data_IF_751470995984
#
_entry.id   IF_751470995984
#
_cell.length_a   1.000
_cell.length_b   1.000
_cell.length_c   1.000
_cell.angle_alpha   90.00
_cell.angle_beta   90.00
_cell.angle_gamma   90.00
#
_symmetry.space_group_name_H-M   'P 1'
#
loop_
_entity.id
_entity.type
_entity.pdbx_description
1 polymer ?
#
# COMPACT_ATOMS: atom_id res chain seq x y z
N UNK A 1 -21.19 25.50 -0.08
CA UNK A 1 -22.04 24.37 -0.30
C UNK A 1 -20.83 23.37 -0.63
N UNK A 2 -21.54 22.04 0.51
CA UNK A 2 -20.66 21.08 0.66
C UNK A 2 -20.47 19.97 -0.69
N UNK A 3 -18.93 19.70 -1.15
CA UNK A 3 -19.21 18.66 -2.11
C UNK A 3 -18.19 17.75 -2.00
N UNK A 4 -18.26 16.44 -2.61
CA UNK A 4 -17.38 15.10 -2.89
C UNK A 4 -17.32 14.95 -4.46
N UNK A 5 -15.69 14.21 -4.35
CA UNK A 5 -15.28 13.82 -5.61
C UNK A 5 -15.41 12.08 -5.53
N UNK A 6 -16.11 11.86 -6.84
CA UNK A 6 -16.25 10.19 -6.71
C UNK A 6 -14.70 9.89 -6.83
N UNK A 7 -14.26 8.69 -5.85
CA UNK A 7 -12.91 8.25 -6.04
C UNK A 7 -12.87 7.56 -7.45
N UNK A 8 -14.21 6.98 -8.10
CA UNK A 8 -13.39 6.04 -9.50
C UNK A 8 -13.93 6.86 -11.27
N UNK A 9 -14.10 8.36 -10.48
CA UNK A 9 -13.93 9.15 -11.79
C UNK A 9 -13.45 10.19 -11.42
N UNK A 10 -13.46 10.56 -10.52
CA UNK A 10 -13.08 12.34 -9.92
C UNK A 10 -14.05 13.62 -10.42
N UNK A 11 -15.76 12.62 -10.67
CA UNK A 11 -16.79 13.74 -10.99
C UNK A 11 -17.19 14.08 -9.64
N UNK A 12 -17.11 15.62 -9.71
CA UNK A 12 -17.61 16.00 -8.46
C UNK A 12 -18.93 15.55 -8.11
N UNK A 13 -19.69 15.99 -6.74
CA UNK A 13 -20.74 15.69 -6.58
C UNK A 13 -21.46 16.10 -5.54
N UNK A 14 -22.55 16.07 -5.49
CA UNK A 14 -23.33 17.27 -4.09
C UNK A 14 -22.83 15.98 -2.76
N UNK A 15 -22.61 16.58 -1.90
CA UNK A 15 -22.06 16.18 -0.67
C UNK A 15 -22.86 14.61 -0.47
N UNK A 16 -24.61 14.87 -0.27
CA UNK A 16 -25.81 13.83 -0.21
C UNK A 16 -25.64 13.03 -1.46
N UNK A 17 -25.06 13.15 -1.98
CA UNK A 17 -25.18 12.08 -3.40
C UNK A 17 -24.88 10.77 -2.92
N UNK A 18 -26.21 9.89 -2.87
CA UNK A 18 -25.41 8.36 -2.73
C UNK A 18 -25.15 7.56 -4.03
N UNK A 19 -25.24 8.01 -5.28
CA UNK A 19 -24.43 7.46 -6.17
C UNK A 19 -23.68 8.85 -7.06
N UNK A 20 -22.33 8.18 -7.83
CA UNK A 20 -22.00 9.20 -8.62
C UNK A 20 -22.85 9.00 -9.95
N UNK A 21 -23.48 10.27 -10.41
CA UNK A 21 -23.58 10.43 -11.65
C UNK A 21 -23.27 9.98 -13.09
N UNK A 22 -22.37 9.70 -13.00
CA UNK A 22 -21.12 9.47 -14.19
C UNK A 22 -20.97 8.16 -14.15
N UNK A 23 -20.44 7.92 -13.48
CA UNK A 23 -19.76 6.30 -13.10
C UNK A 23 -20.76 5.09 -12.61
N UNK A 24 -22.02 5.85 -12.19
CA UNK A 24 -22.43 4.52 -10.87
C UNK A 24 -21.96 4.15 -9.58
N UNK A 25 -20.85 4.93 -9.34
CA UNK A 25 -19.90 4.70 -8.26
C UNK A 25 -21.28 4.88 -6.99
N UNK A 26 -21.43 3.49 -6.06
CA UNK A 26 -22.07 4.08 -5.25
C UNK A 26 -21.45 4.09 -3.37
N UNK A 27 -21.51 5.17 -3.21
CA UNK A 27 -21.23 5.87 -2.18
C UNK A 27 -21.82 5.03 -0.45
N UNK A 28 -22.40 4.23 -0.53
CA UNK A 28 -23.08 3.96 0.40
C UNK A 28 -22.77 2.45 0.93
N UNK A 29 -22.19 1.79 0.07
CA UNK A 29 -21.64 0.22 -0.45
C UNK A 29 -20.72 0.05 0.87
N UNK A 30 -20.15 1.01 1.28
CA UNK A 30 -18.79 0.99 2.20
C UNK A 30 -19.06 0.27 3.69
N UNK A 31 -20.09 0.26 4.07
CA UNK A 31 -20.85 -0.16 5.49
C UNK A 31 -20.95 -1.65 5.19
N UNK A 32 -21.16 -2.35 3.84
CA UNK A 32 -21.16 -3.93 3.88
C UNK A 32 -20.36 -4.85 4.14
N UNK A 33 -18.91 -4.77 3.64
CA UNK A 33 -17.47 -5.20 3.83
C UNK A 33 -17.46 -5.59 5.29
N UNK A 34 -17.67 -5.17 6.49
CA UNK A 34 -17.60 -5.60 7.68
C UNK A 34 -17.69 -7.24 7.94
N UNK A 35 -18.27 -7.85 6.68
CA UNK A 35 -19.11 -9.20 7.09
C UNK A 35 -18.00 -10.69 6.71
N UNK A 36 -17.27 -10.24 6.08
CA UNK A 36 -16.75 -11.25 5.09
C UNK A 36 -14.57 -10.98 5.79
N UNK A 37 -14.31 -10.50 6.85
CA UNK A 37 -12.92 -10.27 7.47
C UNK A 37 -12.91 -11.21 8.41
N UNK A 38 -13.44 -12.13 8.47
CA UNK A 38 -12.66 -13.26 9.45
C UNK A 38 -11.59 -12.91 10.58
N UNK A 39 -11.14 -12.78 12.14
CA UNK A 39 -10.62 -12.47 12.47
C UNK A 39 -9.81 -13.66 12.78
N UNK A 40 -8.27 -13.65 11.63
CA UNK A 40 -7.67 -14.80 11.17
C UNK A 40 -6.68 -14.99 12.72
N UNK A 41 -7.08 -15.79 13.41
CA UNK A 41 -6.48 -16.53 14.83
C UNK A 41 -5.32 -16.96 14.80
N UNK A 42 -4.34 -16.87 13.71
CA UNK A 42 -2.97 -17.14 13.20
C UNK A 42 -2.21 -16.62 14.81
N UNK A 43 -2.65 -15.36 15.24
CA UNK A 43 -1.93 -14.54 15.80
C UNK A 43 -2.14 -14.94 17.43
N UNK A 44 -3.00 -15.65 17.78
CA UNK A 44 -3.31 -16.30 19.19
C UNK A 44 -3.02 -18.16 18.88
N UNK A 45 -2.70 -18.49 17.73
CA UNK A 45 -1.80 -20.04 17.86
C UNK A 45 -0.53 -19.49 17.44
N UNK A 46 -0.03 -18.52 17.15
CA UNK A 46 1.48 -18.05 17.34
C UNK A 46 1.91 -18.18 18.98
N UNK A 47 1.24 -17.45 19.61
CA UNK A 47 1.24 -16.80 21.03
C UNK A 47 0.98 -18.40 21.93
N UNK A 48 -0.12 -19.05 21.44
CA UNK A 48 0.04 -20.49 22.30
C UNK A 48 0.99 -20.88 22.18
N UNK A 49 1.78 -21.36 20.53
CA UNK A 49 2.81 -21.91 20.29
C UNK A 49 4.19 -21.57 21.15
N UNK A 50 3.97 -20.31 21.40
CA UNK A 50 5.22 -19.67 21.38
C UNK A 50 5.26 -20.09 23.48
N UNK A 51 4.15 -20.00 23.95
CA UNK A 51 3.98 -20.15 25.25
C UNK A 51 4.46 -21.88 25.23
N UNK A 52 3.44 -22.92 24.57
CA UNK A 52 4.13 -24.06 25.07
C UNK A 52 5.68 -24.43 24.54
N UNK A 53 6.31 -23.81 23.50
CA UNK A 53 8.03 -23.77 23.53
C UNK A 53 8.55 -23.16 24.89
N UNK A 54 8.10 -22.21 25.18
CA UNK A 54 8.84 -21.76 26.72
C UNK A 54 8.67 -22.85 28.06
N UNK A 55 7.21 -23.03 28.49
CA UNK A 55 7.40 -23.92 29.16
C UNK A 55 8.11 -25.72 28.80
N UNK A 56 8.28 -26.46 27.78
CA UNK A 56 8.91 -27.16 27.15
C UNK A 56 10.77 -26.55 27.75
N UNK A 57 11.48 -25.45 27.32
CA UNK A 57 12.54 -24.79 28.00
C UNK A 57 12.67 -24.63 28.75
N UNK A 58 11.33 -24.13 29.71
CA UNK A 58 11.34 -24.24 31.19
C UNK A 58 11.53 -25.63 32.20
N UNK A 59 11.02 -26.80 31.83
CA UNK A 59 10.72 -28.12 31.79
C UNK A 59 12.49 -28.72 31.84
N UNK A 60 12.71 -28.79 30.51
CA UNK A 60 14.29 -29.14 30.09
C UNK A 60 15.36 -28.64 30.88
N UNK A 61 15.31 -27.39 31.23
CA UNK A 61 15.89 -26.44 32.31
C UNK A 61 16.01 -27.30 33.66
N UNK A 62 15.36 -27.55 34.10
CA UNK A 62 14.80 -28.15 35.36
C UNK A 62 15.68 -29.85 35.41
N UNK A 63 14.83 -30.56 34.34
CA UNK A 63 15.63 -31.60 33.95
C UNK A 63 17.29 -32.06 34.29
N UNK A 64 17.81 -30.84 33.40
CA UNK A 64 18.91 -30.99 33.21
C UNK A 64 19.88 -30.30 34.53
N UNK A 65 19.40 -29.59 35.17
CA UNK A 65 20.20 -28.56 36.24
C UNK A 65 19.72 -30.25 37.21
N UNK A 66 19.15 -31.28 37.07
CA UNK A 66 18.70 -32.05 38.35
C UNK A 66 19.75 -33.44 38.22
N UNK A 67 20.15 -33.31 36.96
CA UNK A 67 21.15 -34.33 36.05
C UNK A 67 22.74 -33.48 36.72
N UNK A 68 23.29 -32.97 37.24
CA UNK A 68 24.96 -32.66 37.19
C UNK A 68 25.82 -33.39 38.56
N UNK A 69 24.96 -34.64 38.45
CA UNK A 69 25.73 -35.55 39.55
C UNK A 69 25.92 -37.18 38.91
N UNK A 70 27.02 -36.96 38.39
CA UNK A 70 27.32 -38.47 37.68
C UNK A 70 26.86 -39.33 36.44
N UNK A 71 27.79 -40.02 35.91
CA UNK A 71 28.09 -40.22 34.68
C UNK A 71 27.63 -40.21 33.16
N UNK A 72 29.13 -39.60 32.66
CA UNK A 72 30.05 -40.66 32.01
C UNK A 72 29.87 -41.21 30.19
N UNK A 73 31.13 -41.02 29.78
CA UNK A 73 31.35 -41.02 28.03
C UNK A 73 30.24 -42.09 27.72
N UNK A 74 30.14 -42.30 25.89
CA UNK A 74 30.01 -43.00 25.34
C UNK A 74 30.37 -42.48 23.62
N UNK A 75 31.57 -43.17 22.82
CA UNK A 75 31.81 -42.53 22.09
C UNK A 75 30.84 -43.86 20.59
N UNK A 76 30.64 -43.16 19.39
CA UNK A 76 30.94 -44.14 18.75
C UNK A 76 30.89 -43.92 17.23
N UNK A 77 31.15 -43.66 16.16
CA UNK A 77 31.10 -44.08 14.94
C UNK A 77 30.05 -43.49 13.84
N UNK A 78 30.85 -42.45 13.11
CA UNK A 78 30.50 -42.04 11.52
C UNK A 78 30.42 -43.14 10.62
N UNK A 79 28.91 -42.70 9.94
CA UNK A 79 28.68 -43.36 8.83
C UNK A 79 28.67 -42.30 7.41
N UNK A 80 29.33 -41.76 6.41
CA UNK A 80 29.49 -41.00 5.73
C UNK A 80 28.55 -41.75 3.82
N UNK A 81 28.56 -40.47 3.39
CA UNK A 81 27.93 -40.94 1.81
C UNK A 81 26.54 -40.68 1.69
N UNK A 82 26.39 -40.22 0.29
CA UNK A 82 26.67 -39.76 -0.69
C UNK A 82 25.80 -38.57 -1.57
N UNK A 83 26.66 -38.20 -2.41
CA UNK A 83 26.78 -36.73 -3.00
C UNK A 83 26.82 -37.93 -4.59
N UNK A 84 25.97 -37.50 -5.82
CA UNK A 84 25.78 -37.45 -7.06
C UNK A 84 24.62 -37.51 -7.87
N UNK A 85 24.62 -37.18 -8.96
CA UNK A 85 24.70 -36.00 -10.12
C UNK A 85 24.08 -35.96 -10.78
N UNK A 86 23.76 -34.67 -12.13
CA UNK A 86 23.35 -34.88 -13.15
C UNK A 86 23.19 -33.67 -13.32
N UNK A 87 23.80 -33.18 -14.61
CA UNK A 87 23.95 -32.08 -16.05
C UNK A 87 23.20 -32.64 -16.85
N UNK A 88 22.35 -31.88 -17.72
CA UNK A 88 22.76 -31.70 -19.01
C UNK A 88 21.96 -30.31 -19.44
N UNK A 89 22.66 -29.40 -20.04
CA UNK A 89 22.27 -28.43 -21.17
C UNK A 89 21.58 -28.40 -22.23
N UNK A 90 21.62 -26.54 -22.53
CA UNK A 90 20.76 -26.14 -24.07
C UNK A 90 19.32 -26.12 -23.93
N UNK A 91 19.08 -25.34 -24.95
CA UNK A 91 19.81 -24.00 -25.49
C UNK A 91 18.80 -22.98 -26.28
N UNK A 92 18.97 -21.15 -26.55
CA UNK A 92 18.63 -20.84 -27.50
C UNK A 92 17.27 -20.81 -27.64
N UNK A 93 16.10 -19.72 -28.54
CA UNK A 93 16.09 -18.66 -28.90
C UNK A 93 15.31 -17.63 -29.19
N UNK A 94 15.38 -16.56 -29.86
CA UNK A 94 14.61 -15.50 -30.48
C UNK A 94 13.38 -15.01 -30.16
N UNK A 95 13.31 -13.85 -30.33
CA UNK A 95 12.36 -12.66 -30.63
C UNK A 95 10.93 -12.78 -31.25
N UNK A 96 10.08 -12.01 -31.20
CA UNK A 96 9.67 -11.46 -31.95
C UNK A 96 8.29 -10.20 -31.71
N UNK A 97 7.99 -9.39 -31.56
CA UNK A 97 7.53 -8.06 -31.96
C UNK A 97 5.84 -8.29 -32.16
N UNK A 98 4.96 -7.31 -31.80
CA UNK A 98 4.01 -6.67 -32.23
C UNK A 98 3.24 -5.31 -31.51
N UNK A 99 3.37 -4.68 -32.32
CA UNK A 99 2.88 -3.24 -32.09
C UNK A 99 1.51 -3.74 -32.36
N UNK A 100 0.05 -2.59 -32.16
CA UNK A 100 -0.43 -1.19 -31.80
C UNK A 100 -1.56 -1.22 -31.73
N UNK A 101 -2.15 -0.49 -30.56
CA UNK A 101 -3.72 0.62 -31.26
C UNK A 101 -3.17 1.84 -30.18
N UNK A 102 -3.37 3.13 -30.85
CA UNK A 102 -3.48 4.02 -30.02
C UNK A 102 -4.65 4.69 -30.82
N UNK A 103 -5.42 5.46 -29.76
CA UNK A 103 -6.44 6.43 -30.32
C UNK A 103 -6.93 7.41 -29.39
N UNK A 104 -5.93 8.80 -29.75
CA UNK A 104 -5.71 10.56 -29.30
C UNK A 104 -6.79 10.93 -29.76
N UNK A 105 -6.61 11.79 -28.47
CA UNK A 105 -7.40 12.68 -28.47
C UNK A 105 -6.71 14.02 -27.27
N UNK A 106 -6.97 15.29 -27.74
CA UNK A 106 -6.04 16.28 -28.34
C UNK A 106 -5.53 16.53 -27.58
N UNK A 107 -3.68 17.13 -27.48
CA UNK A 107 -3.10 17.66 -26.88
C UNK A 107 -3.16 19.67 -27.03
N UNK A 108 -3.04 20.04 -25.99
CA UNK A 108 -3.58 21.79 -25.85
C UNK A 108 -1.98 21.86 -24.89
N UNK A 109 -1.27 22.65 -25.91
CA UNK A 109 0.10 23.27 -24.99
C UNK A 109 0.73 23.00 -24.01
N UNK A 110 1.37 21.70 -23.82
CA UNK A 110 0.58 20.94 -23.37
C UNK A 110 1.32 20.24 -21.78
N UNK A 111 2.23 20.81 -21.33
CA UNK A 111 2.80 19.94 -20.30
C UNK A 111 2.61 20.66 -18.52
N UNK A 112 1.98 21.75 -18.39
CA UNK A 112 1.55 21.94 -17.32
C UNK A 112 0.10 21.28 -16.64
N UNK A 113 0.44 20.66 -15.18
CA UNK A 113 -0.76 20.20 -14.88
C UNK A 113 -1.84 20.88 -14.18
N UNK A 114 -3.11 20.81 -14.22
CA UNK A 114 -4.63 21.91 -13.94
C UNK A 114 -5.05 20.86 -12.53
N UNK A 115 -5.60 21.62 -11.91
CA UNK A 115 -6.43 20.58 -10.53
C UNK A 115 -7.45 20.11 -10.95
N UNK A 116 -8.24 20.36 -12.32
CA UNK A 116 -9.21 19.36 -12.75
C UNK A 116 -8.89 18.14 -13.47
N UNK A 117 -7.54 17.59 -12.55
CA UNK A 117 -7.00 16.45 -13.30
C UNK A 117 -8.14 14.88 -12.99
N UNK A 118 -8.04 14.43 -13.45
CA UNK A 118 -9.04 13.03 -13.15
C UNK A 118 -8.03 12.40 -11.77
N UNK A 119 -8.76 11.02 -11.35
CA UNK A 119 -8.58 10.20 -10.22
C UNK A 119 -7.05 9.72 -10.22
N UNK A 120 -6.74 8.61 -11.35
CA UNK A 120 -5.48 8.45 -11.30
C UNK A 120 -4.30 9.55 -11.42
N UNK A 121 -4.41 10.60 -12.50
CA UNK A 121 -3.52 11.64 -12.26
C UNK A 121 -3.73 11.95 -11.07
N UNK A 122 -4.66 12.47 -9.76
CA UNK A 122 -4.58 13.18 -9.00
C UNK A 122 -3.36 11.96 -8.20
N UNK A 123 -4.09 11.09 -7.72
CA UNK A 123 -3.44 10.00 -7.23
C UNK A 123 -1.54 9.98 -7.67
N UNK A 124 -0.70 9.88 -8.82
CA UNK A 124 0.37 9.88 -9.32
C UNK A 124 0.97 11.63 -8.60
N UNK A 125 -0.28 12.55 -8.71
CA UNK A 125 0.35 13.76 -8.23
C UNK A 125 0.48 13.92 -6.68
N UNK A 126 -0.61 13.12 -6.07
CA UNK A 126 -0.17 13.07 -4.53
C UNK A 126 1.13 12.43 -4.13
N UNK A 127 1.19 11.48 -4.88
CA UNK A 127 2.50 10.54 -4.78
C UNK A 127 3.47 11.51 -5.17
N UNK A 128 3.84 11.45 -5.93
CA UNK A 128 5.07 12.83 -6.54
C UNK A 128 5.35 13.42 -5.61
N UNK A 129 4.52 13.70 -4.96
CA UNK A 129 4.69 15.08 -3.98
C UNK A 129 5.21 14.75 -3.03
N UNK A 130 4.30 13.79 -2.37
CA UNK A 130 5.06 13.13 -1.16
C UNK A 130 6.29 12.74 -1.32
N UNK A 131 6.42 11.83 -2.38
CA UNK A 131 8.09 11.65 -2.57
C UNK A 131 9.10 12.15 -2.84
N UNK A 132 8.72 13.62 -3.32
CA UNK A 132 9.59 15.30 -3.61
C UNK A 132 9.74 16.01 -2.81
N UNK A 133 8.66 15.82 -1.58
CA UNK A 133 8.72 16.55 -0.54
C UNK A 133 9.38 16.13 1.18
N UNK A 134 9.78 17.04 1.74
CA UNK A 134 10.16 16.41 3.47
C UNK A 134 9.01 15.27 4.09
N UNK A 135 8.45 14.63 3.84
CA UNK A 135 8.00 13.16 4.51
C UNK A 135 8.74 11.67 4.09
N UNK A 136 8.13 11.03 5.36
CA UNK A 136 8.85 10.15 5.27
C UNK A 136 8.85 9.18 3.81
N UNK A 137 7.86 9.47 3.21
CA UNK A 137 7.27 8.71 1.08
C UNK A 137 8.85 8.83 0.99
N UNK A 138 9.68 9.99 0.96
CA UNK A 138 10.69 10.15 0.10
C UNK A 138 11.70 8.88 0.42
N UNK A 139 11.75 8.94 1.88
CA UNK A 139 12.50 7.74 1.97
C UNK A 139 12.78 6.14 2.37
N UNK A 140 11.17 6.20 2.40
CA UNK A 140 10.67 4.38 2.23
C UNK A 140 9.85 4.07 1.29
N UNK A 141 9.49 4.89 -0.04
CA UNK A 141 8.23 4.46 -0.62
C UNK A 141 9.14 4.65 -2.36
N UNK A 142 9.62 3.35 -2.43
CA UNK A 142 10.09 3.26 -3.62
C UNK A 142 9.20 2.80 -5.02
N UNK A 143 9.14 3.68 -6.20
CA UNK A 143 8.14 3.02 -7.06
C UNK A 143 9.08 2.87 -8.29
N UNK A 144 8.89 1.93 -9.46
CA UNK A 144 9.48 1.83 -10.24
C UNK A 144 8.13 2.77 -11.59
N UNK A 145 8.24 4.06 -11.96
CA UNK A 145 7.57 4.39 -13.42
C UNK A 145 7.23 4.22 -14.56
N UNK A 146 7.98 2.72 -14.72
CA UNK A 146 7.58 1.86 -15.53
C UNK A 146 6.09 0.98 -15.54
N UNK A 147 6.45 0.86 -13.95
CA UNK A 147 5.20 -0.26 -13.46
C UNK A 147 3.83 0.36 -13.03
N UNK A 148 4.17 1.84 -12.51
CA UNK A 148 3.05 2.71 -11.73
C UNK A 148 3.29 2.21 -10.42
N UNK A 149 1.63 2.57 -9.95
CA UNK A 149 1.26 2.26 -8.46
C UNK A 149 -0.10 2.05 -8.30
N UNK A 150 -0.49 1.15 -7.72
CA UNK A 150 -1.93 0.77 -6.87
C UNK A 150 -2.02 1.45 -5.78
N UNK A 151 -3.49 2.22 -5.96
CA UNK A 151 -4.19 2.97 -5.18
C UNK A 151 -5.55 2.08 -5.04
N UNK A 152 -5.60 1.64 -3.53
CA UNK A 152 -6.54 0.72 -2.74
C UNK A 152 -7.78 1.88 -1.99
N UNK A 153 -8.85 1.61 -2.33
CA UNK A 153 -9.73 2.89 -1.53
C UNK A 153 -9.94 1.84 -0.16
N UNK A 154 -10.02 2.52 0.84
CA UNK A 154 -10.05 1.90 2.21
C UNK A 154 -11.14 2.67 2.55
N UNK A 155 -11.90 1.85 3.18
CA UNK A 155 -13.22 2.53 4.56
C UNK A 155 -12.89 1.53 5.75
N UNK A 156 -11.95 0.85 5.65
CA UNK A 156 -12.07 0.09 7.25
C UNK A 156 -11.88 0.98 8.37
N UNK A 157 -13.02 0.58 9.49
CA UNK A 157 -13.40 1.82 10.24
C UNK A 157 -11.88 1.49 11.59
N UNK A 158 -11.19 0.35 11.40
CA UNK A 158 -10.01 0.45 12.05
C UNK A 158 -8.89 1.17 11.87
N UNK A 159 -8.36 1.40 10.58
CA UNK A 159 -7.52 2.63 10.03
C UNK A 159 -8.16 3.85 10.19
N UNK A 160 -9.70 3.95 9.64
CA UNK A 160 -10.12 5.35 9.92
C UNK A 160 -10.09 5.70 10.95
N UNK A 161 -10.16 4.77 12.02
CA UNK A 161 -10.55 5.60 13.37
C UNK A 161 -9.35 5.60 13.97
N UNK A 162 -7.60 5.00 13.82
CA UNK A 162 -6.90 6.06 14.07
C UNK A 162 -6.52 7.24 13.26
N UNK A 163 -6.81 7.38 11.82
CA UNK A 163 -6.45 8.83 11.29
C UNK A 163 -7.01 10.22 12.39
N UNK A 164 -6.30 11.12 12.81
CA UNK A 164 -6.83 12.08 13.35
C UNK A 164 -8.03 12.81 12.26
N UNK A 165 -7.07 13.19 11.12
CA UNK A 165 -8.53 13.50 9.67
C UNK A 165 -8.69 12.46 8.26
N UNK A 166 -9.96 11.96 9.36
CA UNK A 166 -10.58 10.81 8.30
C UNK A 166 -10.90 11.49 6.97
N UNK A 167 -10.90 13.03 6.40
CA UNK A 167 -11.11 13.52 5.18
C UNK A 167 -12.85 13.15 4.92
N UNK A 168 -13.15 12.54 3.68
CA UNK A 168 -14.90 12.41 3.52
C UNK A 168 -15.31 10.76 4.27
N UNK A 169 -14.33 10.07 4.80
CA UNK A 169 -14.18 9.25 5.48
C UNK A 169 -14.15 8.26 5.23
N UNK A 170 -12.86 8.10 4.13
CA UNK A 170 -12.17 7.54 2.95
C UNK A 170 -10.69 7.75 3.27
N UNK A 171 -9.80 6.71 2.94
CA UNK A 171 -8.18 6.63 3.10
C UNK A 171 -7.98 5.96 1.73
N UNK A 172 -7.18 6.48 1.07
CA UNK A 172 -6.49 6.24 0.24
C UNK A 172 -5.18 5.53 0.07
N UNK A 173 -5.03 4.28 -0.09
CA UNK A 173 -4.08 3.23 0.79
C UNK A 173 -2.73 3.14 -0.77
N UNK A 174 -1.76 3.31 -0.63
CA UNK A 174 -0.55 3.78 -1.71
C UNK A 174 0.31 2.55 -2.39
N UNK A 175 0.59 1.93 -2.95
CA UNK A 175 1.23 0.84 -3.05
C UNK A 175 2.10 1.21 -4.13
N UNK A 176 3.60 -0.02 -3.90
CA UNK A 176 4.33 0.66 -5.01
C UNK A 176 3.92 -1.14 -5.99
N UNK A 177 3.94 -1.58 -7.38
CA UNK A 177 3.34 -2.27 -7.90
C UNK A 177 3.65 -3.76 -7.46
N UNK A 178 4.77 -4.27 -6.65
CA UNK A 178 4.63 -4.84 -6.34
C UNK A 178 4.70 -5.35 -4.59
N UNK A 179 3.81 -4.18 -4.07
CA UNK A 179 3.55 -4.93 -2.83
C UNK A 179 2.28 -4.30 -2.39
N UNK A 180 1.70 -4.69 -3.11
CA UNK A 180 -0.16 -4.39 -3.26
C UNK A 180 -0.42 -6.32 -3.27
N UNK A 181 0.13 -6.96 -1.84
CA UNK A 181 -0.75 -7.89 -2.25
C UNK A 181 -1.80 -7.72 -0.71
N UNK A 182 -3.06 -8.37 -0.95
CA UNK A 182 -3.98 -8.43 0.08
C UNK A 182 -3.88 -8.14 1.52
N UNK A 183 -3.08 -8.66 1.98
CA UNK A 183 -2.49 -8.75 3.19
C UNK A 183 -1.73 -7.69 3.73
N UNK A 184 -0.99 -6.93 3.02
CA UNK A 184 0.04 -5.99 3.19
C UNK A 184 -0.51 -4.74 4.15
N UNK A 185 -0.20 -4.53 5.25
CA UNK A 185 -0.28 -3.31 5.81
C UNK A 185 -0.10 -2.09 5.26
N UNK A 186 -0.90 -1.09 5.37
CA UNK A 186 -0.92 -0.02 4.15
C UNK A 186 0.29 0.85 5.40
N UNK A 187 0.93 1.32 4.17
CA UNK A 187 2.02 2.44 5.48
C UNK A 187 1.95 3.62 4.97
N UNK A 188 1.69 3.82 3.30
CA UNK A 188 1.67 5.11 2.44
C UNK A 188 -0.02 5.34 2.53
N UNK A 189 -0.68 6.31 2.91
CA UNK A 189 -2.08 6.67 3.35
C UNK A 189 -2.51 8.12 3.14
N UNK A 190 -3.11 8.79 1.90
CA UNK A 190 -3.62 9.68 2.34
C UNK A 190 -5.25 9.47 2.53
N UNK A 191 -5.63 10.98 3.25
CA UNK A 191 -7.31 11.23 2.76
C UNK A 191 -7.77 12.62 2.23
N UNK A 192 -8.34 12.71 1.83
CA UNK A 192 -8.56 14.30 1.07
C UNK A 192 -10.21 14.58 1.43
N UNK A 193 -10.12 15.71 2.12
CA UNK A 193 -11.25 16.81 2.85
C UNK A 193 -11.97 17.48 1.72
N UNK A 194 -13.41 17.51 2.14
CA UNK A 194 -14.26 18.79 1.48
C UNK A 194 -13.83 19.68 1.12
N UNK A 195 -12.67 20.12 1.28
CA UNK A 195 -12.25 21.27 0.57
C UNK A 195 -11.47 20.90 0.01
N UNK A 196 -11.05 20.10 -0.45
CA UNK A 196 -9.41 19.85 -1.36
C UNK A 196 -8.58 19.48 -0.76
N UNK A 197 -8.03 20.32 1.00
CA UNK A 197 -7.13 19.73 1.07
C UNK A 197 -6.81 17.91 1.14
N UNK A 198 -5.54 17.98 1.29
CA UNK A 198 -5.01 16.68 1.04
C UNK A 198 -4.16 15.84 2.18
N UNK A 199 -4.44 15.21 3.31
CA UNK A 199 -3.63 14.90 4.53
C UNK A 199 -2.97 13.85 4.41
N UNK A 200 -1.73 13.76 4.08
CA UNK A 200 -0.69 12.37 4.07
C UNK A 200 -0.21 12.31 5.07
N UNK A 201 0.01 10.68 5.47
CA UNK A 201 0.58 9.85 6.58
C UNK A 201 0.87 8.92 6.61
N UNK A 202 2.34 8.76 7.12
CA UNK A 202 3.06 7.56 6.81
C UNK A 202 3.00 6.39 7.89
N UNK A 203 1.87 5.47 8.22
CA UNK A 203 1.87 4.56 9.05
C UNK A 203 3.15 3.65 9.23
N UNK A 204 4.17 3.89 9.95
CA UNK A 204 4.81 3.06 10.50
C UNK A 204 4.81 1.70 11.15
N UNK A 205 5.28 0.94 11.08
CA UNK A 205 5.21 -0.67 11.22
C UNK A 205 4.90 -1.09 12.89
N UNK A 206 5.10 0.34 13.55
CA UNK A 206 4.32 0.27 15.04
C UNK A 206 3.32 0.13 15.62
N UNK A 207 2.72 -0.98 15.52
CA UNK A 207 1.29 -1.50 15.49
C UNK A 207 0.76 -0.97 16.64
N UNK A 208 1.28 -0.16 17.63
CA UNK A 208 1.02 0.29 18.94
C UNK A 208 0.46 1.66 19.03
N UNK A 209 0.12 2.30 17.70
CA UNK A 209 0.07 3.71 17.65
C UNK A 209 -1.72 3.72 17.72
N UNK A 210 -1.72 4.38 19.10
CA UNK A 210 -3.66 4.77 19.36
C UNK A 210 -3.97 5.36 18.27
N UNK A 211 -3.27 6.66 17.19
CA UNK A 211 -3.72 7.58 16.39
C UNK A 211 -2.48 7.73 15.40
N UNK A 212 -2.97 8.58 14.57
CA UNK A 212 -1.99 8.87 13.51
C UNK A 212 -2.40 10.12 12.96
N UNK A 213 -1.50 11.28 12.98
CA UNK A 213 -1.67 12.43 12.37
C UNK A 213 -1.35 12.60 11.04
N UNK A 214 -1.26 13.77 10.37
CA UNK A 214 -0.91 13.73 8.77
C UNK A 214 0.27 14.00 8.99
N UNK A 215 1.43 13.72 8.29
CA UNK A 215 2.57 14.26 8.23
C UNK A 215 2.97 15.52 7.49
N UNK A 216 1.62 15.68 6.60
CA UNK A 216 1.94 17.14 6.18
C UNK A 216 0.32 17.05 6.01
N UNK A 217 -0.47 18.49 5.79
CA UNK A 217 -2.07 18.67 4.92
C UNK A 217 -1.25 19.90 4.18
N UNK A 218 -1.75 19.86 3.21
CA UNK A 218 -1.80 20.42 1.73
C UNK A 218 -2.95 20.35 0.74
N UNK A 219 -3.05 21.85 -0.08
CA UNK A 219 -4.48 21.81 -0.74
C UNK A 219 -3.85 21.35 -1.87
N UNK A 220 -4.93 20.98 -3.08
CA UNK A 220 -4.59 20.48 -4.80
C UNK A 220 -4.00 21.07 -5.07
N UNK A 221 -4.15 22.59 -5.06
CA UNK A 221 -3.81 23.33 -5.89
C UNK A 221 -2.42 23.80 -5.75
N UNK A 222 -1.64 23.63 -4.28
CA UNK A 222 -0.41 23.84 -3.70
C UNK A 222 0.50 22.15 -4.19
N UNK A 223 0.11 21.46 -4.21
CA UNK A 223 0.42 20.43 -4.82
C UNK A 223 0.89 20.27 -6.52
N UNK A 224 -0.40 20.99 -7.37
CA UNK A 224 -0.21 20.92 -8.86
C UNK A 224 1.00 22.14 -9.15
N UNK A 225 1.26 23.24 -8.24
CA UNK A 225 1.90 24.55 -8.05
C UNK A 225 3.08 23.91 -8.07
N UNK A 226 3.51 23.13 -6.90
CA UNK A 226 4.70 22.63 -6.68
C UNK A 226 4.77 21.98 -7.95
N UNK A 227 4.42 20.52 -8.27
CA UNK A 227 5.39 19.74 -9.51
C UNK A 227 5.01 20.31 -10.79
N UNK A 228 4.67 21.51 -11.00
CA UNK A 228 4.61 22.73 -12.13
C UNK A 228 5.58 23.08 -12.22
N UNK A 229 6.17 23.69 -11.20
CA UNK A 229 6.84 24.27 -10.57
C UNK A 229 8.50 24.01 -10.72
N UNK A 230 8.34 22.58 -10.44
CA UNK A 230 9.39 21.76 -10.38
C UNK A 230 9.70 20.51 -11.53
N UNK A 231 8.81 21.24 -12.06
CA UNK A 231 8.97 20.37 -13.63
C UNK A 231 8.79 18.87 -13.79
N UNK A 232 7.66 18.14 -12.76
CA UNK A 232 7.03 17.15 -12.93
C UNK A 232 5.73 16.53 -13.59
N UNK A 233 5.32 17.58 -13.90
CA UNK A 233 4.06 17.70 -14.67
C UNK A 233 3.90 16.68 -15.61
N UNK A 234 4.98 16.32 -16.39
CA UNK A 234 4.65 14.90 -17.54
C UNK A 234 4.82 14.01 -17.10
N UNK A 235 5.78 13.77 -16.01
CA UNK A 235 6.50 12.61 -15.32
C UNK A 235 4.98 12.19 -14.39
N UNK A 236 4.46 13.11 -13.76
CA UNK A 236 3.05 13.08 -13.22
C UNK A 236 1.74 12.14 -14.16
N UNK A 237 1.69 12.81 -15.14
CA UNK A 237 0.39 12.46 -16.17
C UNK A 237 1.05 11.14 -16.58
N UNK A 238 2.51 10.67 -17.07
CA UNK A 238 2.64 9.44 -17.20
C UNK A 238 2.60 8.40 -16.12
N UNK A 239 2.82 8.93 -15.06
CA UNK A 239 2.48 7.78 -13.87
C UNK A 239 1.28 7.64 -13.43
N UNK A 240 0.27 8.75 -14.11
CA UNK A 240 -1.03 8.46 -14.12
C UNK A 240 -1.51 7.70 -14.75
N UNK A 241 -0.84 7.37 -16.36
CA UNK A 241 -1.77 6.45 -17.03
C UNK A 241 -1.79 4.78 -16.66
N UNK A 242 -0.42 4.60 -15.78
CA UNK A 242 0.11 3.41 -15.40
C UNK A 242 -0.66 3.21 -13.60
N UNK A 243 -1.34 4.54 -13.15
CA UNK A 243 -2.08 4.43 -11.92
C UNK A 243 -3.12 3.26 -11.85
N UNK A 244 -3.23 2.16 -10.98
CA UNK A 244 -4.57 1.16 -10.74
C UNK A 244 -5.42 1.63 -9.42
N UNK A 245 -6.35 1.62 -9.93
CA UNK A 245 -7.51 2.30 -8.64
C UNK A 245 -8.51 1.46 -8.27
N UNK A 246 -8.48 0.39 -7.38
CA UNK A 246 -8.78 -1.01 -6.39
C UNK A 246 -10.08 -0.38 -5.47
N UNK A 247 -10.91 -1.67 -5.23
CA UNK A 247 -12.03 -0.89 -4.34
C UNK A 247 -12.26 -1.90 -2.86
#
# INVERSE_FOLDING_TARGET
MKKKYCPQCGTQQPADAKFCSKCGYDFGNLLSRRSQRRPNNKWRKRIILISIIVVILVISGVIIGQRNNHYASHDVSEASSSMTSGSTDQATSASEDNETNAQSQPQSSGNALSTNIGPKVSAAAITYYAVKTDTPWQDFFAFDKNEGITVRLSTDRDLLDKLTEKGQGMAYEVFGNHDANEDSDPEFVYTIDKDDDINIYYLSHRSDADSYDPVTTVSRQEIVDYLNTHHYANATQQLGEKVIIEK
#
